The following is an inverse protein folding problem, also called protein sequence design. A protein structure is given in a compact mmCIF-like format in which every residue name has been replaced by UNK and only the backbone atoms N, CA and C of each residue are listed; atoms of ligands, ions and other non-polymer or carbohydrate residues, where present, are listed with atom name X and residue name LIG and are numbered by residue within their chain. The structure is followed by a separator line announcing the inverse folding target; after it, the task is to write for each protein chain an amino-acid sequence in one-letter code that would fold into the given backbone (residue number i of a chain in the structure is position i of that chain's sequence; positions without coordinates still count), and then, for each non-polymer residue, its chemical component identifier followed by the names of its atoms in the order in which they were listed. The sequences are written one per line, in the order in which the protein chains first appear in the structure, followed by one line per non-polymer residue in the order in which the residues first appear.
data_IF_663247465678
#
_entry.id   IF_663247465678
#
_cell.length_a   1.000
_cell.length_b   1.000
_cell.length_c   1.000
_cell.angle_alpha   90.00
_cell.angle_beta   90.00
_cell.angle_gamma   90.00
#
_symmetry.space_group_name_H-M   'P 1'
#
loop_
_entity.id
_entity.type
_entity.pdbx_description
1 polymer ?
#
# COMPACT_ATOMS: atom_id res chain seq x y z
N UNK A 1 0.48 30.98 -21.42
CA UNK A 1 0.00 30.85 -20.23
C UNK A 1 -0.26 29.48 -20.08
N UNK A 2 -0.57 29.10 -18.85
CA UNK A 2 -1.15 27.60 -18.48
C UNK A 2 -2.17 27.14 -18.99
N UNK A 3 -2.19 25.59 -19.85
CA UNK A 3 -3.59 25.35 -20.17
C UNK A 3 -4.95 25.09 -18.89
N UNK A 4 -4.37 25.19 -17.59
CA UNK A 4 -4.80 25.15 -16.09
C UNK A 4 -5.34 26.47 -15.93
N UNK A 5 -4.71 27.72 -16.65
CA UNK A 5 -5.25 28.55 -15.96
C UNK A 5 -6.56 29.45 -17.22
N UNK A 6 -5.97 28.80 -18.64
CA UNK A 6 -6.84 29.03 -19.54
C UNK A 6 -8.10 28.25 -18.94
N UNK A 7 -8.09 26.69 -18.60
CA UNK A 7 -9.36 26.42 -17.80
C UNK A 7 -10.18 26.68 -17.20
N UNK A 8 -9.35 27.26 -15.95
CA UNK A 8 -10.02 28.01 -14.78
C UNK A 8 -10.80 29.38 -15.45
N UNK A 9 -9.81 30.27 -15.90
CA UNK A 9 -10.82 31.26 -17.25
C UNK A 9 -12.18 31.26 -17.40
N UNK A 10 -12.14 30.20 -18.42
CA UNK A 10 -13.17 29.63 -19.39
C UNK A 10 -14.15 29.38 -18.20
N UNK A 11 -13.72 28.48 -16.85
CA UNK A 11 -14.74 28.09 -16.01
C UNK A 11 -15.37 28.78 -15.34
N UNK A 12 -15.15 30.11 -15.06
CA UNK A 12 -15.72 31.05 -14.18
C UNK A 12 -16.14 32.37 -15.16
N UNK A 13 -15.63 32.64 -16.04
CA UNK A 13 -16.32 33.62 -16.70
C UNK A 13 -17.61 33.62 -17.54
N UNK A 14 -18.60 34.23 -17.36
CA UNK A 14 -20.05 33.84 -18.06
C UNK A 14 -20.08 33.76 -19.70
N UNK A 15 -20.88 32.75 -20.25
CA UNK A 15 -20.81 32.59 -21.36
C UNK A 15 -21.66 34.24 -22.30
N UNK A 16 -22.33 35.31 -21.71
CA UNK A 16 -22.59 36.56 -22.33
C UNK A 16 -21.51 36.98 -22.93
N UNK A 17 -20.04 37.25 -21.46
CA UNK A 17 -19.29 37.64 -22.14
C UNK A 17 -18.21 36.71 -22.94
N UNK A 18 -18.45 35.53 -23.13
CA UNK A 18 -17.59 34.71 -24.05
C UNK A 18 -18.47 35.40 -25.11
N UNK A 19 -19.27 35.13 -25.32
CA UNK A 19 -20.53 35.33 -26.94
C UNK A 19 -19.95 37.04 -27.32
N UNK A 20 -19.78 37.96 -26.39
CA UNK A 20 -19.56 38.88 -26.63
C UNK A 20 -18.12 39.78 -27.22
N UNK A 21 -17.22 38.63 -26.85
CA UNK A 21 -15.80 38.13 -27.80
C UNK A 21 -15.86 37.31 -29.08
N UNK A 22 -16.58 36.89 -29.53
CA UNK A 22 -17.14 36.19 -30.54
C UNK A 22 -16.85 34.60 -30.40
N UNK A 23 -16.53 33.98 -29.25
CA UNK A 23 -16.84 32.62 -28.75
C UNK A 23 -17.90 32.31 -28.15
N UNK A 24 -18.22 31.64 -29.70
CA UNK A 24 -19.82 31.11 -29.13
C UNK A 24 -20.14 29.56 -29.72
N UNK A 25 -19.02 28.91 -29.86
CA UNK A 25 -18.62 27.22 -30.02
C UNK A 25 -17.42 26.33 -28.94
N UNK A 26 -17.90 26.61 -28.09
CA UNK A 26 -16.61 26.12 -26.61
C UNK A 26 -18.13 24.91 -25.96
N UNK A 27 -17.24 24.01 -25.32
CA UNK A 27 -17.91 23.05 -24.51
C UNK A 27 -19.07 23.71 -23.32
N UNK A 28 -20.04 22.59 -22.92
CA UNK A 28 -20.78 23.18 -21.97
C UNK A 28 -20.16 23.35 -20.52
N UNK A 29 -20.60 24.59 -20.05
CA UNK A 29 -20.16 24.53 -18.63
C UNK A 29 -19.90 23.35 -17.66
N UNK A 30 -20.99 22.53 -17.97
CA UNK A 30 -21.18 21.58 -17.05
C UNK A 30 -19.79 20.44 -16.82
N UNK A 31 -19.21 20.52 -18.08
CA UNK A 31 -17.53 19.87 -18.60
C UNK A 31 -16.40 20.79 -17.11
N UNK A 32 -16.61 21.47 -16.98
CA UNK A 32 -16.10 22.16 -15.73
C UNK A 32 -15.97 21.50 -14.21
N UNK A 33 -17.40 20.83 -14.16
CA UNK A 33 -17.45 19.76 -12.66
C UNK A 33 -17.45 18.64 -13.37
N UNK A 34 -17.58 18.01 -14.40
CA UNK A 34 -17.59 16.62 -14.47
C UNK A 34 -15.92 16.40 -14.91
N UNK A 35 -14.78 17.31 -15.27
CA UNK A 35 -13.48 16.63 -15.91
C UNK A 35 -13.26 16.01 -14.36
N UNK A 36 -13.28 17.22 -13.05
CA UNK A 36 -12.74 16.69 -11.96
C UNK A 36 -13.02 15.62 -11.24
N UNK A 37 -14.71 15.33 -11.37
CA UNK A 37 -15.16 14.48 -10.98
C UNK A 37 -15.28 13.29 -11.68
N UNK A 38 -15.17 13.10 -12.83
CA UNK A 38 -14.77 11.89 -13.71
C UNK A 38 -13.14 11.15 -13.22
N UNK A 39 -12.62 12.27 -13.57
CA UNK A 39 -10.89 12.21 -12.82
C UNK A 39 -10.98 11.27 -11.44
N UNK A 40 -11.62 11.91 -10.68
CA UNK A 40 -11.80 11.37 -9.18
C UNK A 40 -11.88 9.91 -9.05
N UNK A 41 -13.10 9.51 -9.95
CA UNK A 41 -13.67 8.51 -9.86
C UNK A 41 -13.10 7.64 -10.70
N UNK A 42 -12.16 7.85 -11.59
CA UNK A 42 -11.39 7.30 -12.83
C UNK A 42 -10.21 6.73 -11.83
N UNK A 43 -9.49 7.52 -10.84
CA UNK A 43 -8.58 7.16 -10.00
C UNK A 43 -8.72 6.21 -8.88
N UNK A 44 -10.20 6.79 -7.81
CA UNK A 44 -10.51 5.57 -6.98
C UNK A 44 -10.51 4.16 -7.62
N UNK A 45 -11.22 3.81 -9.01
CA UNK A 45 -11.73 2.68 -9.69
C UNK A 45 -10.06 2.25 -9.76
N UNK A 46 -9.49 2.77 -10.24
CA UNK A 46 -7.99 2.47 -10.59
C UNK A 46 -7.56 1.49 -9.19
N UNK A 47 -7.51 2.37 -8.18
CA UNK A 47 -7.08 1.83 -6.75
C UNK A 47 -7.63 0.35 -6.42
N UNK A 48 -9.15 0.54 -6.65
CA UNK A 48 -9.60 -0.73 -6.32
C UNK A 48 -8.99 -1.66 -7.08
N UNK A 49 -9.32 -1.56 -8.33
CA UNK A 49 -8.86 -2.45 -9.41
C UNK A 49 -7.37 -3.01 -9.60
N UNK A 50 -6.45 -2.11 -8.76
CA UNK A 50 -4.86 -2.50 -8.49
C UNK A 50 -5.37 -3.40 -7.28
N UNK A 51 -6.49 -2.70 -5.99
CA UNK A 51 -6.15 -3.74 -4.54
C UNK A 51 -6.63 -5.08 -5.47
N UNK A 52 -7.89 -5.12 -5.95
CA UNK A 52 -7.88 -6.68 -6.44
C UNK A 52 -7.08 -7.36 -6.88
N UNK A 53 -6.57 -6.84 -8.25
CA UNK A 53 -5.42 -7.53 -9.20
C UNK A 53 -4.30 -8.20 -8.05
N UNK A 54 -4.14 -6.72 -7.09
CA UNK A 54 -3.23 -7.67 -5.98
C UNK A 54 -3.43 -8.58 -5.16
N UNK A 55 -4.59 -8.54 -4.85
CA UNK A 55 -5.20 -9.78 -3.98
C UNK A 55 -5.15 -10.99 -4.64
N UNK A 56 -5.29 -10.79 -6.04
CA UNK A 56 -5.54 -12.33 -6.80
C UNK A 56 -4.15 -13.10 -7.39
N UNK A 57 -3.27 -11.93 -7.14
CA UNK A 57 -2.15 -12.24 -7.45
C UNK A 57 -0.82 -12.73 -6.38
N UNK A 58 -1.59 -12.26 -5.08
CA UNK A 58 -0.74 -12.86 -3.98
C UNK A 58 -1.57 -13.73 -3.26
N UNK A 59 -0.54 -14.46 -2.22
CA UNK A 59 -1.21 -15.60 -1.54
C UNK A 59 -2.39 -14.99 -0.63
N UNK A 60 -3.36 -16.29 -0.23
CA UNK A 60 -4.51 -15.98 0.72
C UNK A 60 -3.91 -15.08 1.85
N UNK A 61 -4.43 -13.84 2.24
CA UNK A 61 -4.18 -13.35 3.76
C UNK A 61 -3.46 -14.09 4.65
N UNK A 62 -4.12 -15.21 5.05
CA UNK A 62 -3.14 -15.62 6.16
C UNK A 62 -2.38 -16.98 5.76
N UNK A 63 -1.96 -16.56 4.63
CA UNK A 63 -0.76 -17.69 4.18
C UNK A 63 0.38 -17.07 4.76
N UNK A 64 1.22 -18.39 5.42
CA UNK A 64 2.70 -17.67 5.72
C UNK A 64 3.88 -17.31 4.80
N UNK A 65 3.43 -17.78 3.24
CA UNK A 65 3.62 -17.37 2.31
C UNK A 65 3.87 -15.95 2.25
N UNK A 66 2.87 -15.21 2.67
CA UNK A 66 2.89 -13.66 2.89
C UNK A 66 3.97 -13.29 3.45
N UNK A 67 4.73 -13.50 4.07
CA UNK A 67 5.99 -13.66 5.27
C UNK A 67 7.15 -14.22 5.47
N UNK A 68 6.90 -15.59 4.83
CA UNK A 68 7.93 -16.33 4.61
C UNK A 68 8.54 -16.85 3.20
N UNK A 69 9.65 -17.16 2.52
CA UNK A 69 10.30 -17.21 1.52
C UNK A 69 10.88 -18.46 1.28
N UNK A 70 11.29 -19.07 0.16
CA UNK A 70 12.07 -20.63 -0.05
C UNK A 70 12.93 -20.49 0.87
N UNK A 71 14.10 -19.39 1.81
CA UNK A 71 15.15 -19.49 2.03
C UNK A 71 14.54 -19.24 3.45
N UNK A 72 13.45 -18.77 3.93
CA UNK A 72 13.31 -18.72 5.34
C UNK A 72 13.19 -19.76 5.70
N UNK A 73 14.08 -20.17 6.76
CA UNK A 73 14.09 -20.95 7.68
C UNK A 73 13.08 -21.31 9.21
N UNK A 74 12.28 -21.99 9.05
CA UNK A 74 11.36 -22.11 10.71
C UNK A 74 12.86 -22.76 11.24
N UNK A 75 12.41 -21.60 12.95
CA UNK A 75 13.05 -22.11 13.61
C UNK A 75 12.31 -23.49 14.08
N UNK A 76 12.69 -24.39 13.07
CA UNK A 76 12.41 -25.85 13.42
C UNK A 76 13.17 -26.34 14.65
N UNK A 77 12.55 -26.99 15.90
CA UNK A 77 13.29 -27.74 16.97
C UNK A 77 13.49 -28.99 16.43
N UNK A 78 15.01 -29.15 15.41
CA UNK A 78 15.71 -29.94 15.33
C UNK A 78 16.26 -30.14 16.80
N UNK A 79 16.12 -31.65 17.24
CA UNK A 79 16.58 -31.73 18.75
C UNK A 79 17.95 -31.49 18.87
N UNK A 80 18.27 -31.10 20.17
CA UNK A 80 19.57 -30.19 20.12
C UNK A 80 20.50 -32.27 20.45
N UNK A 81 21.56 -31.81 19.33
CA UNK A 81 22.34 -33.44 19.17
C UNK A 81 23.52 -33.11 20.16
N UNK A 82 23.93 -33.39 21.32
CA UNK A 82 24.47 -33.43 22.46
C UNK A 82 25.76 -33.10 21.80
N UNK A 83 26.02 -32.62 22.24
CA UNK A 83 27.65 -31.71 21.98
C UNK A 83 27.82 -31.47 20.52
N UNK A 84 27.19 -30.75 20.15
CA UNK A 84 27.28 -30.23 18.54
C UNK A 84 26.76 -29.12 19.10
N UNK A 85 27.58 -27.72 18.14
CA UNK A 85 26.95 -26.00 18.63
C UNK A 85 25.55 -25.77 17.88
N UNK A 86 24.82 -25.18 18.98
CA UNK A 86 23.32 -25.16 18.19
C UNK A 86 23.15 -24.14 17.33
N UNK A 87 22.34 -24.44 16.15
CA UNK A 87 21.49 -23.07 15.34
C UNK A 87 21.62 -22.07 15.87
N UNK A 88 21.74 -20.87 15.03
CA UNK A 88 21.13 -19.78 15.97
C UNK A 88 19.76 -19.61 15.49
N UNK A 89 19.03 -19.37 16.62
CA UNK A 89 17.80 -19.04 16.79
C UNK A 89 17.14 -18.09 17.63
N UNK A 90 16.23 -17.64 17.63
CA UNK A 90 15.71 -16.72 18.75
C UNK A 90 14.75 -17.79 19.83
N UNK A 91 15.47 -17.41 21.40
CA UNK A 91 15.46 -17.94 21.95
C UNK A 91 14.45 -16.99 22.94
N UNK A 92 13.17 -17.77 23.50
CA UNK A 92 12.24 -16.89 24.46
C UNK A 92 13.29 -16.30 25.97
N UNK A 93 13.00 -14.63 25.93
CA UNK A 93 13.62 -14.02 26.96
C UNK A 93 13.47 -15.50 28.38
N UNK A 94 12.31 -15.83 28.49
CA UNK A 94 12.11 -16.29 30.10
C UNK A 94 12.73 -17.22 30.02
N UNK A 95 13.56 -17.85 28.79
CA UNK A 95 14.20 -19.19 28.61
C UNK A 95 15.42 -19.27 29.50
N UNK A 96 16.12 -18.44 28.33
CA UNK A 96 17.36 -17.30 28.52
C UNK A 96 17.80 -17.02 30.22
N UNK A 97 16.47 -15.88 30.75
CA UNK A 97 16.67 -15.56 31.87
C UNK A 97 16.62 -16.74 33.02
N UNK A 98 15.80 -17.68 32.64
CA UNK A 98 15.81 -18.91 33.98
C UNK A 98 17.08 -19.46 33.60
N UNK A 99 18.41 -19.87 32.48
CA UNK A 99 19.75 -20.50 32.13
C UNK A 99 20.17 -20.25 32.51
N UNK A 100 20.29 -18.45 32.84
CA UNK A 100 21.60 -17.51 33.44
C UNK A 100 21.26 -17.39 34.28
N UNK A 101 20.11 -16.45 34.57
CA UNK A 101 20.27 -16.47 35.98
C UNK A 101 19.58 -16.97 37.29
N UNK A 102 18.76 -18.22 36.78
CA UNK A 102 17.84 -18.95 37.62
C UNK A 102 18.39 -20.77 38.01
N UNK A 103 19.41 -20.86 37.05
CA UNK A 103 19.90 -22.65 36.88
C UNK A 103 21.31 -22.47 37.79
N UNK A 104 21.90 -21.04 37.75
CA UNK A 104 23.23 -21.15 38.59
C UNK A 104 23.23 -21.19 39.86
N UNK A 105 22.13 -21.30 40.37
CA UNK A 105 22.35 -21.48 42.29
C UNK A 105 22.73 -23.01 42.06
N UNK A 106 24.03 -23.06 42.27
CA UNK A 106 24.78 -23.82 43.16
C UNK A 106 24.64 -23.04 44.40
N UNK A 107 24.88 -23.93 45.79
CA UNK A 107 25.35 -23.82 47.07
C UNK A 107 27.18 -23.56 46.71
#
# INVERSE_FOLDING_TARGET
MSPSVLYVVWAFVPDDWLHSAGLTYWPQKYWALAAPIYLLVTLTTCFVLLFGVNMMNTAPLGSVDNITDRYARSQCTAEDQEGVIPRLRDVPISEINRLFYLDHHEP
#
